data_IF_253925242680
#
_entry.id   IF_253925242680
#
_cell.length_a   1.000
_cell.length_b   1.000
_cell.length_c   1.000
_cell.angle_alpha   90.00
_cell.angle_beta   90.00
_cell.angle_gamma   90.00
#
_symmetry.space_group_name_H-M   'P 1'
#
loop_
_entity.id
_entity.type
_entity.pdbx_description
1 polymer ?
#
# COMPACT_ATOMS: atom_id res chain seq x y z
N UNK A 1 -34.15 -19.32 -26.24
CA UNK A 1 -33.09 -18.85 -25.12
C UNK A 1 -32.97 -19.49 -24.13
N UNK A 2 -33.11 -21.10 -23.75
CA UNK A 2 -32.10 -21.83 -22.93
C UNK A 2 -31.32 -22.34 -23.54
N UNK A 3 -30.96 -22.67 -24.84
CA UNK A 3 -29.61 -22.94 -25.55
C UNK A 3 -28.64 -22.09 -25.35
N UNK A 4 -28.57 -20.77 -25.33
CA UNK A 4 -27.51 -19.52 -25.69
C UNK A 4 -27.09 -19.02 -24.38
N UNK A 5 -27.76 -19.41 -23.02
CA UNK A 5 -27.26 -19.22 -21.93
C UNK A 5 -26.07 -20.17 -21.51
N UNK A 6 -26.58 -21.70 -22.01
CA UNK A 6 -25.90 -22.70 -21.70
C UNK A 6 -24.64 -23.17 -22.68
N UNK A 7 -24.50 -22.40 -23.83
CA UNK A 7 -23.20 -22.62 -24.33
C UNK A 7 -22.15 -21.02 -23.94
N UNK A 8 -22.74 -20.12 -23.72
CA UNK A 8 -22.20 -19.01 -23.27
C UNK A 8 -21.17 -19.55 -21.62
N UNK A 9 -22.37 -20.33 -20.95
CA UNK A 9 -21.90 -20.82 -19.66
C UNK A 9 -20.55 -22.07 -19.72
N UNK A 10 -20.59 -22.58 -20.66
CA UNK A 10 -19.39 -23.45 -21.11
C UNK A 10 -18.38 -22.68 -21.64
N UNK A 11 -18.36 -21.91 -22.35
CA UNK A 11 -17.58 -21.25 -22.83
C UNK A 11 -16.50 -20.32 -22.17
N UNK A 12 -17.14 -20.25 -20.81
CA UNK A 12 -16.84 -19.31 -19.88
C UNK A 12 -16.08 -20.17 -18.58
N UNK A 13 -16.06 -21.63 -18.43
CA UNK A 13 -15.54 -22.48 -17.68
C UNK A 13 -14.32 -23.40 -18.60
N UNK A 14 -14.35 -23.32 -19.87
CA UNK A 14 -13.14 -23.67 -21.03
C UNK A 14 -12.20 -22.39 -20.65
N UNK A 15 -12.13 -21.29 -21.00
CA UNK A 15 -11.80 -19.96 -20.60
C UNK A 15 -11.12 -19.76 -19.07
N UNK A 16 -11.44 -20.03 -18.35
CA UNK A 16 -11.38 -20.27 -16.74
C UNK A 16 -10.26 -21.43 -17.02
N UNK A 17 -10.51 -22.71 -17.49
CA UNK A 17 -10.16 -23.86 -16.70
C UNK A 17 -8.70 -23.43 -17.61
N UNK A 18 -8.25 -23.21 -19.15
CA UNK A 18 -7.03 -22.84 -19.65
C UNK A 18 -6.40 -21.57 -19.20
N UNK A 19 -7.39 -20.57 -18.38
CA UNK A 19 -6.48 -19.81 -17.40
C UNK A 19 -5.55 -20.61 -16.59
N UNK A 20 -6.20 -21.17 -15.86
CA UNK A 20 -5.85 -22.06 -14.34
C UNK A 20 -4.66 -22.95 -14.99
N UNK A 21 -5.06 -24.10 -15.66
CA UNK A 21 -4.08 -24.81 -16.46
C UNK A 21 -2.46 -23.95 -16.77
N UNK A 22 -2.68 -22.70 -17.71
CA UNK A 22 -1.77 -22.24 -17.67
C UNK A 22 -1.06 -21.37 -16.53
N UNK A 23 -1.78 -21.09 -15.71
CA UNK A 23 -0.90 -20.35 -14.31
C UNK A 23 -0.53 -21.61 -13.87
N UNK A 24 -0.75 -22.75 -13.28
CA UNK A 24 -0.72 -24.06 -12.50
C UNK A 24 0.62 -25.00 -13.32
N UNK A 25 0.89 -24.66 -14.75
CA UNK A 25 1.27 -25.09 -15.33
C UNK A 25 3.01 -25.82 -15.32
N UNK A 26 3.58 -26.88 -15.39
CA UNK A 26 5.42 -26.51 -14.54
C UNK A 26 6.19 -26.10 -15.44
N UNK A 27 5.96 -25.91 -16.83
CA UNK A 27 6.93 -25.41 -18.04
C UNK A 27 6.43 -23.79 -17.09
N UNK A 28 7.72 -23.07 -16.99
CA UNK A 28 7.30 -21.45 -16.52
C UNK A 28 7.31 -20.58 -17.61
N UNK A 29 7.10 -21.14 -19.01
CA UNK A 29 6.70 -19.85 -20.24
C UNK A 29 5.64 -20.34 -19.95
N UNK A 30 4.74 -21.35 -20.33
CA UNK A 30 3.35 -21.71 -20.15
C UNK A 30 2.79 -20.85 -18.93
N UNK A 31 3.32 -20.80 -17.99
CA UNK A 31 2.59 -19.61 -16.30
C UNK A 31 3.33 -18.51 -16.95
N UNK A 32 3.90 -17.84 -17.58
CA UNK A 32 4.43 -16.52 -18.17
C UNK A 32 3.03 -16.37 -19.23
N UNK A 33 2.55 -17.16 -20.16
CA UNK A 33 1.54 -16.75 -20.51
C UNK A 33 0.05 -17.12 -19.93
N UNK A 34 -0.10 -17.58 -18.78
CA UNK A 34 -1.07 -17.86 -18.08
C UNK A 34 -1.13 -16.06 -17.46
N UNK A 35 0.03 -15.68 -16.95
CA UNK A 35 0.23 -14.49 -16.59
C UNK A 35 -0.26 -13.19 -17.31
N UNK A 36 0.14 -13.23 -18.63
CA UNK A 36 -0.34 -12.38 -19.54
C UNK A 36 -1.82 -12.36 -19.97
N UNK A 37 -2.55 -13.65 -20.10
CA UNK A 37 -3.75 -13.77 -20.63
C UNK A 37 -4.49 -13.58 -19.17
N UNK A 38 -4.08 -13.64 -18.69
CA UNK A 38 -5.00 -13.31 -17.08
C UNK A 38 -5.05 -11.37 -17.29
N UNK A 39 -4.11 -10.83 -17.27
CA UNK A 39 -3.91 -9.38 -17.68
C UNK A 39 -4.78 -8.97 -18.96
N UNK A 40 -4.99 -9.52 -20.04
CA UNK A 40 -5.59 -9.36 -21.48
C UNK A 40 -7.38 -9.53 -20.82
N UNK A 41 -7.78 -10.89 -20.34
CA UNK A 41 -8.94 -10.69 -19.47
C UNK A 41 -9.03 -9.56 -18.72
N UNK A 42 -8.56 -8.70 -17.77
CA UNK A 42 -8.65 -7.86 -17.17
C UNK A 42 -8.79 -6.78 -17.91
N UNK A 43 -8.35 -6.63 -19.10
CA UNK A 43 -8.51 -5.39 -20.09
C UNK A 43 -10.11 -5.53 -21.50
N UNK A 44 -9.99 -6.59 -21.20
CA UNK A 44 -11.15 -7.30 -22.16
C UNK A 44 -12.48 -7.35 -21.78
N UNK A 45 -12.23 -8.72 -20.66
CA UNK A 45 -13.38 -9.16 -19.61
C UNK A 45 -13.25 -9.23 -18.00
N UNK A 46 -12.84 -7.76 -17.88
CA UNK A 46 -13.14 -7.59 -16.36
C UNK A 46 -14.32 -8.47 -15.31
N UNK A 47 -15.71 -8.40 -15.99
CA UNK A 47 -16.42 -9.19 -15.21
C UNK A 47 -16.45 -10.63 -15.44
N UNK A 48 -15.64 -10.72 -16.10
CA UNK A 48 -14.74 -12.59 -15.88
C UNK A 48 -13.92 -12.92 -14.82
N UNK A 49 -13.33 -12.14 -14.73
CA UNK A 49 -11.72 -11.78 -13.63
C UNK A 49 -13.00 -11.56 -12.50
N UNK A 50 -13.55 -11.19 -12.48
CA UNK A 50 -14.16 -10.42 -11.25
C UNK A 50 -15.34 -11.54 -10.67
N UNK A 51 -15.95 -12.18 -11.50
CA UNK A 51 -17.33 -13.62 -11.12
C UNK A 51 -16.43 -14.49 -10.69
N UNK A 52 -14.82 -14.74 -10.96
CA UNK A 52 -13.99 -15.73 -11.17
C UNK A 52 -13.04 -15.56 -9.79
N UNK A 53 -12.86 -14.15 -9.13
CA UNK A 53 -11.92 -14.14 -8.74
C UNK A 53 -11.25 -15.09 -7.79
N UNK A 54 -12.13 -15.79 -6.83
CA UNK A 54 -11.53 -16.77 -6.11
C UNK A 54 -10.30 -17.77 -6.54
N UNK A 55 -11.00 -18.35 -7.48
CA UNK A 55 -10.56 -19.38 -8.42
C UNK A 55 -9.64 -18.91 -9.11
N UNK A 56 -9.44 -17.85 -10.05
CA UNK A 56 -8.11 -16.95 -10.12
C UNK A 56 -7.10 -16.96 -9.55
N UNK A 57 -7.11 -16.04 -8.42
CA UNK A 57 -6.65 -15.62 -7.26
C UNK A 57 -5.91 -16.64 -6.40
N UNK A 58 -6.43 -17.61 -6.27
CA UNK A 58 -6.14 -19.09 -5.70
C UNK A 58 -4.42 -19.30 -6.30
N UNK A 59 -4.76 -19.57 -7.61
CA UNK A 59 -3.73 -19.82 -8.40
C UNK A 59 -2.61 -18.85 -8.69
N UNK A 60 -3.11 -17.36 -8.70
CA UNK A 60 -2.02 -16.50 -8.96
C UNK A 60 -1.49 -15.68 -8.20
N UNK A 61 -1.99 -16.03 -7.15
CA UNK A 61 -1.04 -15.44 -5.81
C UNK A 61 0.16 -16.42 -5.60
N UNK A 62 0.40 -17.45 -5.86
CA UNK A 62 1.28 -18.63 -6.26
C UNK A 62 2.46 -17.99 -7.06
N UNK A 63 1.87 -17.51 -8.17
CA UNK A 63 3.33 -16.60 -9.09
C UNK A 63 3.75 -15.91 -8.78
N UNK A 64 2.75 -14.53 -7.59
CA UNK A 64 3.61 -13.89 -6.45
C UNK A 64 4.78 -14.63 -6.37
N UNK A 65 4.87 -15.46 -5.62
CA UNK A 65 5.83 -16.33 -5.06
C UNK A 65 6.54 -17.13 -6.01
N UNK A 66 6.37 -17.44 -7.05
CA UNK A 66 7.17 -18.13 -8.17
C UNK A 66 8.56 -18.59 -8.16
N UNK A 67 9.12 -20.02 -7.69
CA UNK A 67 10.23 -20.38 -7.52
C UNK A 67 11.15 -19.88 -8.80
N UNK A 68 10.26 -19.32 -10.15
CA UNK A 68 11.11 -19.13 -11.23
C UNK A 68 11.01 -17.34 -11.05
N UNK A 69 12.22 -16.54 -11.04
CA UNK A 69 12.22 -15.06 -11.18
C UNK A 69 11.92 -14.28 -12.35
N UNK A 70 11.96 -14.86 -13.04
CA UNK A 70 11.20 -14.22 -14.59
C UNK A 70 9.67 -14.18 -14.48
N UNK A 71 9.14 -15.12 -14.27
CA UNK A 71 7.66 -15.59 -13.58
C UNK A 71 6.97 -14.61 -12.25
N UNK A 72 7.79 -14.30 -10.98
CA UNK A 72 7.68 -13.88 -9.89
C UNK A 72 7.64 -12.30 -10.62
N UNK A 73 8.77 -12.07 -11.06
CA UNK A 73 9.11 -10.40 -11.32
C UNK A 73 7.88 -10.01 -12.26
N UNK A 74 7.51 -10.47 -13.53
CA UNK A 74 6.12 -10.73 -14.56
C UNK A 74 4.96 -10.55 -13.55
N UNK A 75 4.60 -11.72 -12.82
CA UNK A 75 3.40 -11.57 -11.84
C UNK A 75 3.18 -10.51 -10.82
N UNK A 76 4.46 -10.08 -10.55
CA UNK A 76 4.35 -8.57 -9.89
C UNK A 76 3.97 -7.53 -10.20
N UNK A 77 4.54 -7.08 -12.09
CA UNK A 77 4.53 -6.05 -12.81
C UNK A 77 2.84 -6.31 -13.28
N UNK A 78 2.45 -7.41 -13.46
CA UNK A 78 1.32 -7.35 -14.20
C UNK A 78 -0.09 -7.45 -12.81
N UNK A 79 0.34 -7.51 -11.54
CA UNK A 79 -0.44 -6.99 -10.31
C UNK A 79 -0.53 -5.57 -10.52
N UNK A 80 0.43 -4.91 -10.52
CA UNK A 80 0.53 -3.39 -10.49
C UNK A 80 -0.46 -3.18 -11.45
N UNK A 81 -0.11 -3.36 -12.44
CA UNK A 81 -1.68 -3.29 -13.77
C UNK A 81 -2.86 -3.03 -13.91
N UNK A 82 -2.75 -4.82 -13.47
CA UNK A 82 -4.50 -5.24 -12.62
C UNK A 82 -5.40 -4.49 -11.90
N UNK A 83 -4.31 -4.27 -10.75
CA UNK A 83 -5.36 -3.56 -9.75
C UNK A 83 -6.01 -1.87 -9.50
N UNK A 84 -5.87 -1.30 -11.15
CA UNK A 84 -6.39 -0.27 -11.19
C UNK A 84 -7.64 -0.36 -12.27
N UNK A 85 -7.56 -1.58 -12.44
CA UNK A 85 -8.63 -2.24 -13.64
C UNK A 85 -9.99 -2.79 -12.49
N UNK A 86 -9.31 -3.67 -11.75
CA UNK A 86 -10.20 -4.07 -10.92
C UNK A 86 -11.05 -3.82 -9.47
N UNK A 87 -10.24 -2.66 -9.06
CA UNK A 87 -10.35 -1.81 -7.94
C UNK A 87 -10.97 -2.80 -6.20
N UNK A 88 -12.22 -2.66 -6.51
CA UNK A 88 -12.96 -2.78 -5.21
C UNK A 88 -12.90 -4.46 -5.46
N UNK A 89 -13.38 -5.29 -6.73
CA UNK A 89 -13.26 -6.80 -7.50
C UNK A 89 -12.39 -7.37 -6.41
N UNK A 90 -11.09 -6.84 -6.11
CA UNK A 90 -9.86 -7.50 -5.29
C UNK A 90 -10.00 -7.44 -4.03
N UNK A 91 -10.92 -6.38 -3.31
CA UNK A 91 -11.23 -6.78 -1.83
C UNK A 91 -11.54 -8.14 -1.09
N UNK A 92 -11.94 -9.19 -1.91
CA UNK A 92 -12.04 -10.74 -1.53
C UNK A 92 -10.56 -11.25 -1.12
N UNK A 93 -9.98 -10.73 -2.09
CA UNK A 93 -8.47 -11.31 -1.77
C UNK A 93 -7.84 -10.15 -1.73
N UNK A 94 -7.81 -9.56 -1.04
CA UNK A 94 -6.98 -8.30 -1.11
C UNK A 94 -5.64 -8.68 0.12
N UNK A 95 -5.94 -9.05 1.44
CA UNK A 95 -4.64 -9.53 2.41
C UNK A 95 -3.83 -10.72 1.38
N UNK A 96 -4.30 -11.58 0.59
CA UNK A 96 -3.62 -12.93 0.13
C UNK A 96 -2.29 -11.96 -0.76
N UNK A 97 -3.01 -11.22 -1.61
CA UNK A 97 -2.35 -10.03 -2.48
C UNK A 97 -1.28 -9.43 -1.62
N UNK A 98 -1.42 -8.56 -0.80
CA UNK A 98 -0.52 -7.66 0.23
C UNK A 98 0.47 -8.39 0.67
N UNK A 99 -0.26 -9.54 1.59
CA UNK A 99 0.85 -10.62 2.00
C UNK A 99 1.60 -10.87 0.94
N UNK A 100 1.58 -11.29 -0.17
CA UNK A 100 2.74 -11.94 -0.91
C UNK A 100 3.38 -10.68 -1.82
N UNK A 101 3.14 -9.47 -2.10
CA UNK A 101 3.93 -8.41 -2.45
C UNK A 101 4.52 -7.73 -1.27
N UNK A 102 4.13 -7.76 -0.19
CA UNK A 102 4.99 -7.34 0.96
C UNK A 102 6.33 -8.37 0.99
N UNK A 103 6.08 -9.51 0.91
CA UNK A 103 7.10 -10.88 1.23
C UNK A 103 8.49 -10.61 -0.15
N UNK A 104 8.12 -9.86 -1.33
CA UNK A 104 8.88 -9.60 -2.31
C UNK A 104 10.06 -8.37 -1.99
N UNK A 105 9.66 -7.55 -0.99
CA UNK A 105 10.09 -6.70 -0.38
C UNK A 105 11.32 -6.36 0.30
N UNK A 106 12.04 -8.12 0.52
CA UNK A 106 13.29 -8.65 0.72
C UNK A 106 13.87 -8.73 -0.30
N UNK A 107 13.07 -9.51 -1.14
CA UNK A 107 13.89 -9.47 -2.83
C UNK A 107 15.60 -9.01 -3.11
N UNK A 108 16.70 -9.87 -3.28
CA UNK A 108 17.60 -9.07 -3.37
C UNK A 108 17.68 -8.86 -5.21
N UNK A 109 17.02 -9.58 -5.91
CA UNK A 109 16.42 -9.23 -7.00
C UNK A 109 15.88 -7.98 -7.16
N UNK A 110 16.75 -7.17 -7.75
CA UNK A 110 16.21 -5.46 -7.94
C UNK A 110 14.81 -5.43 -8.94
N UNK A 111 14.90 -6.44 -9.71
CA UNK A 111 13.56 -6.47 -10.84
C UNK A 111 12.36 -6.36 -10.20
N UNK A 112 12.25 -7.90 -8.76
CA UNK A 112 11.56 -8.52 -8.14
C UNK A 112 10.85 -7.33 -7.38
N UNK A 113 11.96 -6.63 -6.59
CA UNK A 113 12.00 -5.78 -5.51
C UNK A 113 11.28 -4.38 -6.24
N UNK A 114 11.54 -3.90 -7.30
CA UNK A 114 10.73 -2.95 -7.75
C UNK A 114 9.40 -3.03 -8.53
N UNK A 115 8.92 -4.30 -8.82
CA UNK A 115 8.17 -4.78 -8.80
C UNK A 115 6.82 -4.43 -8.40
N UNK A 116 7.12 -5.52 -6.79
CA UNK A 116 6.50 -4.96 -5.82
C UNK A 116 6.12 -3.96 -5.15
N UNK A 117 7.64 -2.88 -4.84
CA UNK A 117 6.86 -1.62 -4.50
C UNK A 117 5.82 -1.26 -5.82
N UNK A 118 6.12 -1.42 -6.61
CA UNK A 118 4.96 -0.73 -7.74
C UNK A 118 3.31 -1.31 -7.03
N UNK A 119 3.75 -2.90 -7.80
CA UNK A 119 1.85 -3.13 -6.72
C UNK A 119 1.78 -2.45 -6.01
N UNK A 120 2.71 -2.61 -4.53
CA UNK A 120 2.35 -1.71 -3.43
C UNK A 120 1.78 -0.78 -3.48
N UNK A 121 2.46 0.15 -4.28
CA UNK A 121 1.70 1.67 -4.44
C UNK A 121 0.48 1.89 -5.44
N UNK A 122 0.77 0.68 -6.05
CA UNK A 122 -0.65 0.59 -7.07
C UNK A 122 -1.84 0.14 -5.95
N UNK A 123 -1.63 -0.58 -5.13
CA UNK A 123 -2.15 -0.84 -4.27
C UNK A 123 -3.25 0.10 -2.82
N UNK A 124 -2.22 0.78 -2.39
CA UNK A 124 -2.09 2.06 -1.66
C UNK A 124 -3.49 3.46 -2.33
N UNK A 125 -2.90 3.11 -3.92
CA UNK A 125 -3.50 4.20 -4.87
C UNK A 125 -4.89 3.66 -5.14
N UNK A 126 -5.56 2.45 -5.10
CA UNK A 126 -6.76 2.28 -6.01
C UNK A 126 -7.46 1.12 -5.13
N UNK A 127 -6.85 0.43 -3.89
CA UNK A 127 -7.26 0.07 -3.06
C UNK A 127 -7.80 0.33 -1.76
N UNK A 128 -8.94 0.14 -0.75
CA UNK A 128 -9.66 0.62 0.17
C UNK A 128 -8.35 1.03 1.28
N UNK A 129 -8.26 1.85 1.68
CA UNK A 129 -6.73 2.40 2.66
C UNK A 129 -6.98 2.10 4.12
N UNK A 130 -8.58 1.53 4.30
CA UNK A 130 -8.74 0.96 5.62
C UNK A 130 -8.31 -0.56 5.51
N UNK A 131 -8.47 -1.09 4.83
CA UNK A 131 -8.08 -2.46 4.29
C UNK A 131 -6.79 -3.15 4.40
N UNK A 132 -5.93 -2.02 3.77
CA UNK A 132 -4.61 -1.43 3.52
C UNK A 132 -3.91 -1.84 5.15
N UNK A 133 -4.26 -0.39 5.69
CA UNK A 133 -3.88 -0.36 6.90
C UNK A 133 -4.21 -1.53 8.01
N UNK A 134 -4.75 -2.22 7.61
CA UNK A 134 -5.34 -3.97 8.30
C UNK A 134 -4.34 -4.64 7.94
N UNK A 135 -4.44 -4.49 6.55
CA UNK A 135 -3.49 -5.67 6.14
C UNK A 135 -2.19 -5.75 6.58
N UNK A 136 -1.58 -4.02 6.77
CA UNK A 136 -0.70 -3.87 7.21
C UNK A 136 0.31 -4.24 8.76
N UNK A 137 -0.82 -3.76 9.37
CA UNK A 137 -0.83 -4.20 11.02
C UNK A 137 -1.49 -5.36 11.44
N UNK A 138 -1.41 -6.32 10.77
CA UNK A 138 -1.22 -7.68 10.87
C UNK A 138 -0.02 -8.43 10.72
N UNK A 139 0.61 -7.14 9.51
CA UNK A 139 2.37 -7.66 8.99
C UNK A 139 3.02 -7.79 9.80
N UNK A 140 3.29 -6.34 10.30
CA UNK A 140 4.56 -5.64 10.21
C UNK A 140 5.38 -5.51 11.62
N UNK A 141 4.88 -6.95 12.45
CA UNK A 141 5.52 -7.64 13.35
C UNK A 141 6.44 -8.79 13.43
N UNK A 142 5.80 -9.08 12.13
CA UNK A 142 6.73 -10.31 11.46
C UNK A 142 7.90 -10.00 10.25
N UNK A 143 7.65 -8.52 10.38
CA UNK A 143 8.39 -8.30 8.84
C UNK A 143 10.04 -7.71 9.52
N UNK A 144 11.11 -8.05 8.45
CA UNK A 144 12.04 -7.16 8.73
C UNK A 144 13.08 -7.16 8.11
N UNK A 145 13.84 -6.61 7.66
CA UNK A 145 14.97 -5.29 6.27
C UNK A 145 14.20 -4.72 5.80
N UNK A 146 13.99 -4.73 4.04
CA UNK A 146 13.79 -3.15 3.94
C UNK A 146 12.11 -3.67 3.39
N UNK A 147 11.35 -4.80 3.77
CA UNK A 147 10.25 -5.04 3.67
C UNK A 147 9.63 -4.07 5.10
N UNK A 148 10.39 -4.24 6.62
CA UNK A 148 9.82 -3.85 7.41
C UNK A 148 10.02 -1.97 7.32
N UNK A 149 11.00 -1.77 6.65
CA UNK A 149 11.17 -0.14 6.04
C UNK A 149 9.96 0.40 5.37
N UNK A 150 9.56 -0.57 4.21
CA UNK A 150 8.79 0.21 3.03
C UNK A 150 7.20 -0.05 3.65
N UNK A 151 7.12 -1.13 4.59
CA UNK A 151 5.58 -1.07 5.26
C UNK A 151 5.53 0.22 6.19
N UNK A 152 6.52 0.60 7.00
CA UNK A 152 6.02 1.43 7.58
C UNK A 152 6.73 2.92 7.15
N UNK A 153 7.07 2.99 6.47
CA UNK A 153 7.40 4.37 5.73
C UNK A 153 5.63 4.50 4.97
N UNK A 154 4.90 3.47 4.57
CA UNK A 154 3.62 3.56 3.90
C UNK A 154 2.57 3.64 4.48
N UNK A 155 2.50 2.81 5.95
CA UNK A 155 1.99 3.03 7.12
C UNK A 155 1.97 4.73 7.57
N UNK A 156 2.99 5.70 7.43
CA UNK A 156 2.62 6.62 7.91
C UNK A 156 1.59 7.36 6.46
N UNK A 157 2.15 7.40 5.73
CA UNK A 157 0.93 7.93 4.56
C UNK A 157 -0.41 7.70 4.81
N UNK A 158 -0.81 6.49 5.37
CA UNK A 158 -2.37 5.48 4.74
C UNK A 158 -2.78 6.20 6.28
N UNK A 159 -1.65 6.55 7.62
CA UNK A 159 -2.21 7.02 8.94
C UNK A 159 -2.74 8.36 8.32
N UNK A 160 -2.35 9.26 7.75
CA UNK A 160 -2.26 10.61 7.12
C UNK A 160 -3.40 10.71 6.61
N UNK A 161 -3.66 10.11 5.83
CA UNK A 161 -4.99 9.75 4.63
C UNK A 161 -6.31 9.40 5.43
N UNK A 162 -6.36 8.54 6.53
CA UNK A 162 -7.27 7.79 7.03
C UNK A 162 -7.37 8.41 8.38
N UNK A 163 -6.88 9.09 8.86
CA UNK A 163 -7.19 9.57 10.36
C UNK A 163 -8.25 10.44 10.12
N UNK A 164 -8.66 12.25 8.96
CA UNK A 164 -9.63 12.50 8.94
C UNK A 164 -10.69 12.13 9.21
N UNK A 165 -11.22 10.81 8.40
CA UNK A 165 -12.20 10.13 8.14
C UNK A 165 -12.88 8.88 8.87
N UNK A 166 -11.58 8.48 9.41
CA UNK A 166 -11.84 6.77 9.80
C UNK A 166 -10.72 6.86 10.98
N UNK A 167 -10.79 7.81 12.22
CA UNK A 167 -9.66 7.81 13.17
C UNK A 167 -9.60 6.68 14.13
N UNK A 168 -11.18 6.03 14.23
CA UNK A 168 -10.88 4.77 15.26
C UNK A 168 -10.19 3.57 14.37
N UNK A 169 -9.82 3.61 13.09
CA UNK A 169 -9.36 2.51 12.37
C UNK A 169 -7.84 3.38 12.89
N UNK A 170 -7.54 4.17 12.71
CA UNK A 170 -6.27 4.62 12.87
C UNK A 170 -5.79 4.51 14.20
N UNK A 171 -6.57 4.86 15.53
CA UNK A 171 -6.61 4.40 16.64
C UNK A 171 -6.32 2.72 16.66
N UNK A 172 -7.12 1.80 16.39
CA UNK A 172 -7.43 0.20 16.37
C UNK A 172 -6.25 -0.08 15.62
N UNK A 173 -5.66 0.45 14.88
CA UNK A 173 -4.53 -0.48 13.81
C UNK A 173 -2.64 -0.12 13.95
N UNK A 174 -3.18 1.44 13.57
CA UNK A 174 -1.50 2.17 13.78
C UNK A 174 -0.77 2.20 15.52
N UNK A 175 -1.87 2.56 16.08
CA UNK A 175 -1.44 2.85 17.82
C UNK A 175 -0.51 1.32 18.13
N UNK A 176 -0.89 0.25 18.37
CA UNK A 176 -0.38 -0.88 18.59
C UNK A 176 0.54 -0.80 17.86
N UNK A 177 1.15 -0.32 16.50
CA UNK A 177 2.07 -0.70 15.68
C UNK A 177 3.28 0.47 16.31
N UNK A 178 3.12 1.68 16.66
CA UNK A 178 3.91 2.55 17.43
C UNK A 178 4.20 2.33 18.67
N UNK A 179 3.38 1.10 19.22
CA UNK A 179 3.80 0.80 20.33
C UNK A 179 4.68 -0.60 20.43
N UNK A 180 4.51 -1.57 19.42
CA UNK A 180 5.48 -2.05 19.00
C UNK A 180 6.76 -2.01 18.79
N UNK A 181 7.07 -0.78 18.06
CA UNK A 181 8.25 0.07 17.49
C UNK A 181 9.14 0.66 18.82
N UNK A 182 8.28 1.69 19.35
CA UNK A 182 8.75 2.31 21.11
C UNK A 182 9.21 1.31 22.16
N UNK A 183 8.12 0.11 22.00
CA UNK A 183 8.63 -1.05 23.08
C UNK A 183 9.90 -1.81 22.78
N UNK A 184 9.57 -2.49 21.68
CA UNK A 184 10.39 -3.15 21.10
C UNK A 184 12.03 -2.44 20.34
N UNK A 185 13.54 -2.63 21.30
CA UNK A 185 14.27 -2.32 20.85
C UNK A 185 14.77 -1.07 19.52
N UNK A 186 13.87 -0.28 19.89
CA UNK A 186 13.77 0.92 19.15
C UNK A 186 14.91 1.85 18.85
N UNK A 187 15.48 1.78 20.73
CA UNK A 187 16.38 2.50 21.22
C UNK A 187 17.08 2.11 22.63
N UNK A 188 18.18 1.37 22.53
CA UNK A 188 19.34 1.80 21.66
C UNK A 188 20.17 0.81 21.01
N UNK A 189 19.45 -0.45 20.46
CA UNK A 189 20.06 -1.59 19.37
C UNK A 189 19.81 -1.81 18.37
N UNK A 190 18.17 -0.89 18.28
CA UNK A 190 17.84 -1.30 16.85
C UNK A 190 18.78 -0.15 15.85
N UNK A 191 18.43 -0.85 14.29
CA UNK A 191 19.08 -0.51 13.31
C UNK A 191 18.57 0.98 12.93
N UNK A 192 19.68 2.17 12.99
CA UNK A 192 19.26 3.66 12.24
C UNK A 192 17.86 3.95 11.24
N UNK A 193 17.88 3.15 10.47
CA UNK A 193 16.82 3.13 9.31
C UNK A 193 15.05 2.63 10.27
N UNK A 194 15.21 1.55 10.88
CA UNK A 194 14.05 1.45 11.97
C UNK A 194 13.74 2.19 12.70
N UNK A 195 14.53 3.07 13.70
CA UNK A 195 14.49 4.33 13.98
C UNK A 195 13.52 5.54 13.12
N UNK A 196 14.34 5.54 11.96
CA UNK A 196 14.08 6.62 11.26
C UNK A 196 12.61 6.51 10.79
N UNK A 197 11.78 5.46 10.24
CA UNK A 197 10.38 5.43 9.95
C UNK A 197 9.55 5.29 10.89
N UNK A 198 10.39 4.72 12.23
CA UNK A 198 8.88 4.50 13.29
C UNK A 198 9.10 5.88 14.01
N UNK A 199 10.09 6.75 13.96
CA UNK A 199 10.00 7.99 14.31
C UNK A 199 9.00 8.92 13.23
N UNK A 200 9.24 8.71 11.84
CA UNK A 200 7.99 9.22 10.96
C UNK A 200 6.75 9.29 11.18
N UNK A 201 6.30 7.65 11.53
CA UNK A 201 5.43 7.15 11.57
C UNK A 201 4.49 7.87 13.27
N UNK A 202 5.25 7.99 14.38
CA UNK A 202 4.81 9.19 15.53
C UNK A 202 4.88 10.11 15.48
N UNK A 203 5.98 10.79 14.37
CA UNK A 203 5.18 12.44 14.33
C UNK A 203 4.57 12.67 13.63
N UNK A 204 3.89 11.61 12.39
CA UNK A 204 2.48 11.39 11.53
C UNK A 204 1.32 11.40 12.44
N UNK A 205 1.32 10.60 13.19
CA UNK A 205 0.46 10.04 14.67
C UNK A 205 0.31 11.49 15.06
N UNK A 206 1.10 11.99 15.47
CA UNK A 206 1.17 13.50 16.32
C UNK A 206 0.56 14.51 15.93
N UNK A 207 1.28 15.07 14.47
CA UNK A 207 0.20 16.05 13.99
C UNK A 207 -1.05 15.47 13.36
N UNK A 208 -1.41 14.76 13.01
CA UNK A 208 -3.14 13.98 12.48
C UNK A 208 -3.85 13.68 14.19
N UNK A 209 -2.97 13.75 15.30
CA UNK A 209 -3.96 13.14 16.91
C UNK A 209 -3.65 14.35 17.85
N UNK A 210 -2.80 15.76 17.29
CA UNK A 210 -2.29 15.93 18.70
C UNK A 210 -2.15 15.37 20.02
N UNK A 211 -2.39 16.24 21.19
CA UNK A 211 -2.55 15.88 22.52
C UNK A 211 -2.74 14.02 22.96
N UNK A 212 -4.14 14.07 21.90
CA UNK A 212 -4.69 12.66 22.10
C UNK A 212 -4.02 11.75 21.84
N UNK A 213 -2.57 11.62 21.51
CA UNK A 213 -1.20 10.72 21.11
C UNK A 213 -0.85 10.51 22.54
N UNK A 214 -0.83 11.68 23.51
CA UNK A 214 -0.19 12.00 24.16
C UNK A 214 -0.89 11.05 26.16
N UNK A 215 -2.24 11.27 25.32
CA UNK A 215 -3.27 10.81 26.74
C UNK A 215 -2.90 8.83 26.07
N UNK A 216 -3.14 8.58 25.17
CA UNK A 216 -2.89 6.90 24.60
C UNK A 216 -1.75 6.74 25.34
N UNK A 217 -0.36 7.21 24.86
CA UNK A 217 1.22 7.09 25.58
C UNK A 217 1.26 6.83 27.01
N UNK A 218 0.33 7.71 27.93
CA UNK A 218 0.01 7.27 29.21
C UNK A 218 -0.62 5.94 29.55
N UNK A 219 -0.77 5.26 28.91
CA UNK A 219 -1.44 3.87 29.08
C UNK A 219 -0.73 3.02 28.88
N UNK A 220 0.63 3.25 28.18
CA UNK A 220 1.59 2.59 27.94
C UNK A 220 2.94 1.93 29.37
N UNK A 221 3.34 0.98 29.42
CA UNK A 221 4.32 1.07 30.46
C UNK A 221 5.30 2.38 29.99
N UNK A 222 6.27 2.85 30.81
CA UNK A 222 6.91 4.07 31.00
C UNK A 222 7.79 4.43 30.20
N UNK A 223 8.57 3.77 29.80
CA UNK A 223 9.45 3.36 28.49
C UNK A 223 9.52 3.90 26.84
N UNK A 224 8.23 3.12 27.04
CA UNK A 224 7.32 3.49 25.42
C UNK A 224 6.77 4.99 25.49
N UNK A 225 6.51 5.69 26.77
CA UNK A 225 6.23 6.85 27.01
C UNK A 225 7.16 7.88 26.78
N UNK A 226 8.22 7.40 27.06
CA UNK A 226 10.08 8.01 27.16
C UNK A 226 10.27 8.17 25.88
N UNK A 227 10.32 7.04 25.19
CA UNK A 227 10.59 6.88 23.28
C UNK A 227 10.19 7.73 22.93
N UNK A 228 9.07 7.93 22.95
CA UNK A 228 7.67 9.00 22.24
C UNK A 228 8.32 10.32 22.28
N UNK A 229 8.30 10.45 23.79
CA UNK A 229 9.00 11.77 24.34
C UNK A 229 10.11 12.44 23.66
N UNK A 230 11.19 11.43 23.54
CA UNK A 230 12.43 11.43 22.60
C UNK A 230 12.50 12.00 21.24
N UNK A 231 11.63 10.89 20.84
CA UNK A 231 11.54 11.77 19.17
C UNK A 231 11.10 12.48 19.23
N UNK A 232 9.58 13.04 19.62
CA UNK A 232 8.89 14.71 19.60
C UNK A 232 9.43 16.02 19.90
N UNK A 233 10.51 15.83 20.79
CA UNK A 233 10.83 16.57 21.98
C UNK A 233 12.04 16.91 20.73
N UNK A 234 13.19 15.92 19.92
CA UNK A 234 14.13 16.25 19.05
C UNK A 234 13.94 17.55 17.60
N UNK A 235 12.36 17.53 17.55
CA UNK A 235 11.93 18.12 16.74
C UNK A 235 11.45 19.97 17.11
N UNK A 236 11.37 20.06 18.67
CA UNK A 236 11.33 21.18 19.05
C UNK A 236 12.68 21.99 18.94
N UNK A 237 13.36 22.39 18.46
CA UNK A 237 14.10 23.18 18.37
C UNK A 237 13.91 24.41 18.06
N UNK A 238 13.91 25.58 19.50
CA UNK A 238 13.27 26.94 19.20
C UNK A 238 14.09 28.03 18.10
N UNK A 239 13.16 27.85 16.73
CA UNK A 239 13.93 28.71 15.89
C UNK A 239 13.38 30.38 16.82
N UNK A 240 14.04 30.63 17.37
CA UNK A 240 13.69 32.40 17.70
C UNK A 240 11.97 33.18 17.58
N UNK A 241 12.41 33.45 18.67
CA UNK A 241 10.52 33.84 18.76
C UNK A 241 10.25 35.13 17.68
N UNK A 242 9.56 36.10 16.93
CA UNK A 242 8.86 37.47 17.21
C UNK A 242 7.48 36.89 17.07
N UNK A 243 6.51 37.94 17.73
CA UNK A 243 5.10 37.32 17.52
C UNK A 243 4.52 38.47 16.66
N UNK A 244 3.16 37.64 15.82
CA UNK A 244 2.06 38.34 15.39
C UNK A 244 1.63 37.30 15.00
N UNK A 245 -0.04 36.72 14.82
CA UNK A 245 -1.16 37.88 14.85
C UNK A 245 -1.77 36.44 13.70
N UNK A 246 -2.74 36.27 13.90
CA UNK A 246 -3.46 35.10 13.30
C UNK A 246 -4.21 35.32 11.96
N UNK A 247 -4.70 33.90 11.90
CA UNK A 247 -5.56 33.22 10.80
C UNK A 247 -5.67 32.73 9.57
N UNK A 248 -6.31 31.35 10.22
CA UNK A 248 -6.57 30.60 8.48
C UNK A 248 -6.00 29.74 8.32
N UNK A 249 -6.12 28.45 9.24
CA UNK A 249 -5.84 26.83 8.86
C UNK A 249 -6.94 26.25 7.52
N UNK A 250 -6.89 26.76 6.66
CA UNK A 250 -7.34 25.50 5.58
C UNK A 250 -6.28 25.38 4.29
N UNK A 251 -6.27 23.87 3.39
CA UNK A 251 -5.36 23.63 2.24
C UNK A 251 -3.77 23.76 2.11
N UNK A 252 -2.99 23.82 3.08
CA UNK A 252 -1.55 23.12 3.10
C UNK A 252 -0.75 22.47 3.24
N UNK A 253 -1.83 21.54 4.43
CA UNK A 253 -1.32 20.11 4.89
C UNK A 253 -1.75 18.65 4.07
N UNK A 254 -2.71 19.00 2.48
CA UNK A 254 -2.95 18.19 1.63
C UNK A 254 -1.83 18.21 0.41
N UNK A 255 -0.97 18.90 0.35
CA UNK A 255 -0.20 19.14 -1.02
C UNK A 255 0.91 19.09 -0.45
N UNK A 256 1.75 19.10 1.24
CA UNK A 256 3.36 18.38 1.82
C UNK A 256 2.82 16.85 1.43
N UNK A 257 1.60 16.01 1.98
CA UNK A 257 1.94 14.73 1.61
C UNK A 257 1.53 14.37 0.62
N UNK A 258 1.16 14.75 -0.76
CA UNK A 258 1.31 14.27 -1.77
C UNK A 258 3.18 14.82 -2.46
N UNK A 259 3.51 15.80 -2.01
CA UNK A 259 4.63 16.08 -2.70
C UNK A 259 6.03 14.89 -2.05
N UNK A 260 5.55 14.27 -1.11
CA UNK A 260 6.34 13.31 -0.48
C UNK A 260 6.75 11.91 -1.00
N UNK A 261 6.22 11.64 -1.86
CA UNK A 261 5.48 10.64 -2.73
C UNK A 261 6.26 11.16 -3.82
N UNK A 262 6.76 12.32 -4.64
CA UNK A 262 7.03 12.40 -5.76
C UNK A 262 8.51 12.30 -5.62
N UNK A 263 9.19 12.47 -4.58
CA UNK A 263 10.50 12.76 -4.74
C UNK A 263 11.60 11.11 -4.83
N UNK A 264 11.17 10.23 -4.82
CA UNK A 264 11.46 9.05 -5.58
C UNK A 264 11.14 8.06 -7.07
N UNK A 265 10.35 9.42 -7.60
CA UNK A 265 9.93 8.62 -8.98
C UNK A 265 10.42 9.68 -9.81
N UNK A 266 11.55 10.50 -9.75
CA UNK A 266 11.29 10.97 -11.20
C UNK A 266 12.40 10.31 -12.54
N UNK A 267 11.34 9.74 -13.28
CA UNK A 267 11.31 9.96 -14.79
C UNK A 267 10.56 8.62 -14.96
N UNK A 268 9.20 9.50 -15.72
CA UNK A 268 8.22 9.20 -16.66
C UNK A 268 7.06 9.48 -16.66
N UNK A 269 6.54 10.70 -17.31
CA UNK A 269 5.17 11.10 -17.67
C UNK A 269 4.42 12.02 -16.39
N UNK A 270 4.61 13.34 -16.82
CA UNK A 270 3.87 14.25 -16.51
C UNK A 270 3.53 14.95 -18.01
N UNK A 271 2.34 14.78 -18.50
CA UNK A 271 1.95 15.75 -19.47
C UNK A 271 0.65 16.28 -19.54
N UNK A 272 -0.18 15.06 -18.78
CA UNK A 272 -2.01 15.31 -18.42
C UNK A 272 -2.61 15.78 -17.57
N UNK A 273 -1.75 16.43 -16.56
CA UNK A 273 -2.09 16.96 -15.07
C UNK A 273 -2.29 18.68 -15.28
N UNK A 274 -1.53 19.09 -16.22
CA UNK A 274 -1.09 20.32 -16.67
C UNK A 274 -2.26 21.56 -17.52
N UNK A 275 -3.42 20.46 -18.27
CA UNK A 275 -4.37 20.30 -19.14
C UNK A 275 -5.37 20.13 -18.26
N UNK A 276 -5.84 19.53 -17.41
CA UNK A 276 -6.56 19.62 -16.12
C UNK A 276 -6.69 21.35 -15.76
N UNK A 277 -5.61 21.60 -14.86
CA UNK A 277 -5.28 22.86 -13.92
C UNK A 277 -6.08 24.46 -14.73
N UNK A 278 -5.67 23.95 -16.27
CA UNK A 278 -5.42 24.90 -17.10
C UNK A 278 -7.06 25.38 -17.52
N UNK A 279 -7.59 24.44 -17.91
CA UNK A 279 -9.20 24.33 -17.72
C UNK A 279 -10.15 24.37 -16.61
N UNK A 280 -10.22 25.24 -15.67
CA UNK A 280 -10.69 25.54 -14.65
C UNK A 280 -10.67 26.67 -14.12
N UNK A 281 -9.90 27.40 -14.41
CA UNK A 281 -10.24 29.24 -14.45
C UNK A 281 -10.58 29.84 -15.31
N UNK A 282 -11.75 29.98 -15.40
CA UNK A 282 -12.42 31.29 -16.59
C UNK A 282 -14.28 31.05 -16.23
N UNK A 283 -14.61 31.34 -15.08
CA UNK A 283 -15.81 31.95 -15.37
C UNK A 283 -16.25 32.86 -13.49
N UNK A 284 -16.52 33.66 -13.36
CA UNK A 284 -17.20 34.70 -12.46
C UNK A 284 -16.09 35.82 -12.68
N UNK A 285 -17.28 36.51 -13.49
CA UNK A 285 -17.91 38.01 -13.92
C UNK A 285 -18.51 37.85 -14.84
#
# INVERSE_FOLDING_TARGET
>A
FIGRTSLRAVEGIDQLNELCNLLTAKDFQARREGVVLLLDHCKSSPRFVSTNIFQIFDVFVLRLRDCNKKVNQQALEVLALMIPMLKDALQPVLFSLVSAVIDNLNSKHSGIYAAAVKALEAAIAHLDNRLMLEAFAHRVRFLSGQALLDVTEHLSVLVASLYPSKPQAVKHYALPILWFFLGNRALPVGSSNVRAVAAKLAKTLYQVMGLSLKDHAATQPQHVAKNLWNILAKNERPGTASPSGGRGLSEDVQLTVCASVCHRCQATRWPLYKSLVAAGAMTDT
#
